data_IF_516963729691
#
_entry.id   IF_516963729691
#
_cell.length_a   1.000
_cell.length_b   1.000
_cell.length_c   1.000
_cell.angle_alpha   90.00
_cell.angle_beta   90.00
_cell.angle_gamma   90.00
#
_symmetry.space_group_name_H-M   'P 1'
#
loop_
_entity.id
_entity.type
_entity.pdbx_description
1 polymer ?
#
# COMPACT_ATOMS: atom_id res chain seq x y z
N UNK A 1 -8.46 11.21 -10.32
CA UNK A 1 -7.68 11.89 -9.32
C UNK A 1 -6.89 10.72 -8.24
N UNK A 2 -5.89 10.75 -8.01
CA UNK A 2 -5.05 9.65 -7.44
C UNK A 2 -5.31 10.08 -5.65
N UNK A 3 -5.61 8.93 -5.19
CA UNK A 3 -5.86 8.89 -3.61
C UNK A 3 -4.71 8.82 -2.89
N UNK A 4 -4.74 9.77 -1.77
CA UNK A 4 -3.76 9.62 -1.15
C UNK A 4 -4.25 8.68 -0.02
N UNK A 5 -3.74 7.34 0.56
CA UNK A 5 -3.38 6.54 1.61
C UNK A 5 -2.56 6.48 2.72
N UNK A 6 -2.88 6.82 3.66
CA UNK A 6 -1.85 6.75 4.57
C UNK A 6 -1.27 5.49 5.33
N UNK A 7 -0.12 4.69 5.00
CA UNK A 7 0.51 3.79 6.08
C UNK A 7 0.67 4.32 6.98
N UNK A 8 -0.22 3.64 8.12
CA UNK A 8 0.36 4.10 9.70
C UNK A 8 1.23 3.47 10.76
N UNK A 9 2.01 2.41 9.58
CA UNK A 9 2.86 1.18 10.37
C UNK A 9 4.13 1.78 11.30
N UNK A 10 4.68 3.40 10.92
CA UNK A 10 5.37 3.74 11.72
C UNK A 10 4.84 4.60 13.08
N UNK A 11 3.67 5.07 12.76
CA UNK A 11 3.25 5.36 14.08
C UNK A 11 3.26 4.04 15.24
N UNK A 12 2.59 3.06 14.89
CA UNK A 12 2.78 1.68 15.60
C UNK A 12 4.31 1.69 16.03
N UNK A 13 5.10 1.64 15.22
CA UNK A 13 6.40 1.28 15.83
C UNK A 13 6.92 2.50 16.52
N UNK A 14 6.50 3.68 16.50
CA UNK A 14 7.17 4.45 17.53
C UNK A 14 6.25 3.97 18.74
N UNK A 15 4.92 3.77 18.88
CA UNK A 15 4.15 3.40 20.08
C UNK A 15 4.86 2.32 20.80
N UNK A 16 5.52 1.20 20.14
CA UNK A 16 5.58 -0.06 20.66
C UNK A 16 7.11 0.09 20.80
N UNK A 17 8.02 1.22 20.42
CA UNK A 17 8.96 1.22 21.07
C UNK A 17 9.40 1.72 22.70
N UNK A 18 8.39 2.07 23.34
CA UNK A 18 8.20 2.66 24.94
C UNK A 18 7.08 1.49 25.39
N UNK A 19 6.33 0.87 24.99
CA UNK A 19 5.48 0.07 25.50
C UNK A 19 3.64 0.53 26.18
N UNK A 20 3.67 1.89 25.51
CA UNK A 20 2.46 2.71 25.94
C UNK A 20 1.24 2.31 24.94
N UNK A 21 0.41 3.17 25.14
CA UNK A 21 -0.73 3.57 23.77
C UNK A 21 -0.18 5.11 23.07
N UNK A 22 1.21 5.86 22.97
CA UNK A 22 1.37 6.66 22.58
C UNK A 22 2.56 6.55 21.81
N UNK A 23 2.57 7.41 20.23
CA UNK A 23 1.03 7.48 19.78
C UNK A 23 0.09 6.50 19.41
N UNK A 24 -1.47 7.18 19.79
CA UNK A 24 -2.41 6.53 19.62
C UNK A 24 -2.81 6.47 18.35
N UNK A 25 -2.50 5.04 17.65
CA UNK A 25 -2.01 4.40 16.40
C UNK A 25 -3.79 5.09 15.79
N UNK A 26 -4.70 4.67 16.49
CA UNK A 26 -6.79 4.99 16.40
C UNK A 26 -6.17 6.27 15.76
N UNK A 27 -6.17 7.06 16.42
CA UNK A 27 -6.51 8.41 16.77
C UNK A 27 -5.69 9.22 15.74
N UNK A 28 -4.54 8.58 15.44
CA UNK A 28 -3.70 9.18 14.26
C UNK A 28 -4.31 8.65 12.34
N UNK A 29 -5.01 7.56 13.04
CA UNK A 29 -5.82 7.11 11.39
C UNK A 29 -6.89 8.48 11.52
N UNK A 30 -7.84 8.41 12.63
CA UNK A 30 -8.56 9.50 12.30
C UNK A 30 -8.33 10.92 11.71
N UNK A 31 -7.05 11.27 12.63
CA UNK A 31 -6.70 12.30 12.18
C UNK A 31 -5.96 12.41 10.84
N UNK A 32 -5.73 11.42 10.18
CA UNK A 32 -5.26 11.55 8.83
C UNK A 32 -6.24 12.10 8.06
N UNK A 33 -7.33 11.20 8.36
CA UNK A 33 -8.55 11.39 7.67
C UNK A 33 -9.36 12.61 7.81
N UNK A 34 -9.18 13.24 8.91
CA UNK A 34 -9.60 14.77 9.24
C UNK A 34 -8.57 15.76 8.13
N UNK A 35 -7.71 15.32 8.28
CA UNK A 35 -6.54 16.35 7.09
C UNK A 35 -6.73 16.10 6.01
N UNK A 36 -7.29 15.08 5.68
CA UNK A 36 -7.62 14.73 4.10
C UNK A 36 -7.26 14.03 3.63
N UNK A 37 -6.60 12.85 4.46
CA UNK A 37 -6.24 11.49 3.47
C UNK A 37 -7.82 10.86 3.18
N UNK A 38 -7.43 9.97 2.03
CA UNK A 38 -8.48 9.69 1.22
C UNK A 38 -8.40 7.71 1.68
N UNK A 39 -7.48 7.30 2.06
CA UNK A 39 -7.30 5.73 2.92
C UNK A 39 -6.12 6.25 4.03
N UNK A 40 -6.81 4.69 4.63
CA UNK A 40 -5.69 4.08 5.57
C UNK A 40 -5.37 2.91 5.57
N UNK A 41 -3.61 2.42 4.91
CA UNK A 41 -3.26 1.58 5.15
C UNK A 41 -2.54 0.74 6.56
N UNK A 42 -2.82 -0.05 6.97
CA UNK A 42 -2.05 -1.07 7.88
C UNK A 42 -1.13 -2.23 7.46
N UNK A 43 -0.24 -2.83 7.60
CA UNK A 43 0.52 -4.29 7.76
C UNK A 43 0.58 -4.85 8.83
N UNK A 44 -0.34 -5.91 9.45
CA UNK A 44 0.24 -6.31 10.51
C UNK A 44 0.88 -7.65 9.99
N UNK A 45 1.96 -7.50 10.56
CA UNK A 45 2.95 -8.45 10.33
C UNK A 45 2.39 -9.67 11.45
N UNK A 46 3.12 -11.18 11.14
CA UNK A 46 2.78 -12.28 12.22
C UNK A 46 3.74 -11.94 13.88
N UNK A 47 4.88 -10.87 13.69
CA UNK A 47 5.19 -10.62 15.23
C UNK A 47 5.05 -9.69 15.94
N UNK A 48 3.96 -8.96 14.69
CA UNK A 48 3.10 -8.14 15.83
C UNK A 48 4.02 -6.73 16.13
N UNK A 49 5.44 -6.44 15.25
CA UNK A 49 6.55 -5.35 15.21
C UNK A 49 6.24 -3.98 15.39
N UNK A 50 4.99 -3.64 14.63
CA UNK A 50 4.52 -2.31 14.55
C UNK A 50 2.89 -2.81 14.68
N UNK A 51 2.12 -2.67 13.73
CA UNK A 51 0.73 -2.57 13.74
C UNK A 51 0.19 -4.06 14.19
N UNK A 52 -0.48 -3.96 15.53
CA UNK A 52 -0.96 -5.47 15.97
C UNK A 52 -2.42 -5.77 15.03
N UNK A 53 -2.94 -6.97 15.78
CA UNK A 53 -3.86 -7.49 14.86
C UNK A 53 -5.13 -6.45 15.72
N UNK A 54 -4.77 -6.42 17.06
CA UNK A 54 -5.81 -5.43 18.14
C UNK A 54 -5.90 -4.46 17.44
N UNK A 55 -5.09 -3.74 16.68
CA UNK A 55 -5.41 -2.54 16.06
C UNK A 55 -6.24 -2.46 14.90
N UNK A 56 -6.18 -3.08 14.11
CA UNK A 56 -6.82 -3.57 13.27
C UNK A 56 -8.44 -3.53 13.18
N UNK A 57 -8.81 -4.39 14.56
CA UNK A 57 -10.47 -4.86 14.84
C UNK A 57 -10.33 -3.32 15.52
N UNK A 58 -9.77 -2.41 16.07
CA UNK A 58 -10.28 -1.13 16.32
C UNK A 58 -10.46 -0.24 15.33
N UNK A 59 -9.47 -0.23 14.45
CA UNK A 59 -9.42 0.51 13.00
C UNK A 59 -10.65 0.46 12.36
N UNK A 60 -11.30 -0.75 12.27
CA UNK A 60 -12.56 -0.87 11.31
C UNK A 60 -13.80 -0.16 11.93
N UNK A 61 -14.10 0.00 12.75
CA UNK A 61 -15.43 0.86 12.89
C UNK A 61 -14.98 2.54 12.70
N UNK A 62 -13.53 2.65 12.94
CA UNK A 62 -13.33 4.17 12.82
C UNK A 62 -13.09 4.72 11.37
N UNK A 63 -12.27 3.89 10.96
CA UNK A 63 -12.43 4.66 9.19
C UNK A 63 -13.60 4.70 8.43
N UNK A 64 -13.15 5.77 8.19
CA UNK A 64 -14.41 6.26 7.08
C UNK A 64 -14.76 6.07 5.45
N UNK A 65 -12.87 6.66 5.30
CA UNK A 65 -12.57 6.06 4.29
C UNK A 65 -12.00 4.84 3.56
N UNK A 66 -11.15 4.91 2.33
CA UNK A 66 -10.86 3.26 2.40
C UNK A 66 -10.06 3.02 3.11
N UNK A 67 -9.83 1.65 3.74
CA UNK A 67 -9.35 0.49 4.78
C UNK A 67 -8.61 -0.03 3.94
N UNK A 68 -6.99 -0.08 3.86
CA UNK A 68 -6.33 -1.13 3.19
C UNK A 68 -5.44 -2.23 4.33
N UNK A 69 -5.74 -3.39 3.74
CA UNK A 69 -4.90 -4.47 5.34
C UNK A 69 -3.91 -4.60 3.95
N UNK A 70 -2.54 -4.60 4.20
CA UNK A 70 -1.26 -5.64 3.84
C UNK A 70 -0.75 -6.67 4.44
N UNK A 71 -0.78 -7.63 3.84
CA UNK A 71 0.67 -8.47 4.41
C UNK A 71 0.71 -9.81 3.49
N UNK A 72 1.57 -10.79 4.07
CA UNK A 72 1.59 -11.90 3.79
C UNK A 72 0.57 -13.02 3.92
N UNK A 73 -0.10 -13.69 3.05
CA UNK A 73 -1.96 -14.71 3.22
C UNK A 73 -1.22 -15.75 4.31
N UNK A 74 -1.03 -15.79 5.04
CA UNK A 74 -0.96 -16.83 5.83
C UNK A 74 -2.12 -17.13 6.94
N UNK A 75 -2.65 -18.23 7.54
CA UNK A 75 -3.59 -18.31 7.90
C UNK A 75 -4.42 -17.05 8.82
N UNK A 76 -3.34 -16.91 9.61
CA UNK A 76 -3.90 -16.06 10.61
C UNK A 76 -4.10 -14.38 9.84
N UNK A 77 -3.58 -13.96 9.16
CA UNK A 77 -3.68 -13.04 8.06
C UNK A 77 -5.13 -12.70 7.06
N UNK A 78 -5.23 -14.22 6.38
CA UNK A 78 -6.64 -14.79 5.82
C UNK A 78 -7.75 -14.08 7.18
N UNK A 79 -7.40 -15.04 7.88
CA UNK A 79 -8.46 -14.96 9.27
C UNK A 79 -9.04 -13.83 9.51
N UNK A 80 -7.63 -12.84 9.95
CA UNK A 80 -8.03 -11.56 9.98
C UNK A 80 -8.90 -10.63 9.05
N UNK A 81 -8.27 -10.87 7.68
CA UNK A 81 -9.20 -10.00 6.56
C UNK A 81 -10.77 -10.56 6.62
N UNK A 82 -10.78 -11.81 6.55
CA UNK A 82 -12.40 -12.24 6.59
C UNK A 82 -13.32 -11.64 7.41
N UNK A 83 -12.64 -11.38 8.91
CA UNK A 83 -13.58 -10.99 10.14
C UNK A 83 -13.66 -9.51 9.76
N UNK A 84 -12.52 -8.66 9.41
CA UNK A 84 -12.20 -7.09 9.12
C UNK A 84 -12.93 -6.84 8.17
N UNK A 85 -13.08 -7.44 6.82
CA UNK A 85 -13.68 -7.20 5.66
C UNK A 85 -13.63 -5.54 5.28
N UNK A 86 -11.81 -5.37 5.30
CA UNK A 86 -11.43 -3.76 4.65
C UNK A 86 -12.28 -3.75 3.53
N UNK A 87 -12.19 -2.81 2.62
CA UNK A 87 -12.44 -1.75 1.66
C UNK A 87 -11.28 -2.54 0.24
N UNK A 88 -9.95 -2.78 0.97
CA UNK A 88 -9.14 -3.57 0.20
C UNK A 88 -7.81 -4.36 0.72
N UNK A 89 -7.62 -5.82 0.26
CA UNK A 89 -6.18 -6.18 0.91
C UNK A 89 -5.17 -6.24 -0.59
N UNK A 90 -4.32 -5.94 0.42
CA UNK A 90 -3.02 -6.24 -0.63
C UNK A 90 -1.89 -7.35 -0.25
N UNK A 91 -2.12 -8.41 -1.33
CA UNK A 91 -1.48 -9.51 -1.16
C UNK A 91 0.14 -9.07 -1.28
N UNK A 92 0.54 -9.16 -0.37
CA UNK A 92 2.29 -9.21 -0.19
C UNK A 92 3.26 -10.26 0.33
N UNK A 93 4.14 -10.64 -1.09
CA UNK A 93 5.05 -11.74 -0.79
C UNK A 93 6.39 -11.79 0.42
N UNK A 94 6.21 -11.18 1.60
CA UNK A 94 6.90 -10.96 2.55
C UNK A 94 7.31 -12.27 3.51
N UNK A 95 8.26 -12.80 3.55
CA UNK A 95 8.36 -14.13 4.15
C UNK A 95 8.22 -13.47 5.85
N UNK A 96 8.02 -14.00 6.65
CA UNK A 96 7.63 -13.78 8.02
C UNK A 96 8.62 -12.65 8.79
N UNK A 97 10.01 -13.39 8.23
CA UNK A 97 11.41 -12.73 9.09
C UNK A 97 12.10 -11.86 8.04
N UNK A 98 10.66 -11.14 7.17
CA UNK A 98 11.64 -9.70 6.22
C UNK A 98 11.22 -9.06 6.90
N UNK A 99 12.30 -7.76 6.98
CA UNK A 99 12.59 -6.35 7.03
C UNK A 99 11.84 -5.86 6.92
N UNK A 100 11.61 -5.56 5.51
CA UNK A 100 10.96 -4.68 4.45
C UNK A 100 10.29 -5.93 3.41
N UNK A 101 8.97 -4.73 2.94
CA UNK A 101 9.10 -5.56 1.94
C UNK A 101 10.39 -5.31 0.44
N UNK A 102 11.02 -6.08 0.31
CA UNK A 102 11.85 -5.88 -1.03
C UNK A 102 11.80 -6.72 -2.51
N UNK A 103 10.91 -7.40 -2.74
CA UNK A 103 10.04 -7.57 -4.09
C UNK A 103 8.37 -7.55 -4.45
N UNK A 104 7.98 -8.03 -5.30
CA UNK A 104 6.87 -8.27 -5.62
C UNK A 104 6.46 -10.34 -5.73
N UNK A 105 5.54 -10.31 -6.11
CA UNK A 105 4.84 -11.57 -6.35
C UNK A 105 5.47 -12.37 -7.64
N UNK A 106 6.18 -13.11 -7.45
CA UNK A 106 6.22 -14.18 -8.49
C UNK A 106 5.34 -14.69 -8.89
N UNK A 107 4.21 -14.43 -9.80
CA UNK A 107 2.81 -14.54 -9.75
C UNK A 107 2.80 -16.38 -10.73
N UNK A 108 3.95 -16.50 -11.65
CA UNK A 108 3.94 -17.44 -12.17
C UNK A 108 4.00 -18.52 -11.23
N UNK A 109 4.63 -18.43 -10.28
CA UNK A 109 4.95 -19.99 -9.21
C UNK A 109 3.75 -20.11 -8.46
N UNK A 110 3.13 -18.84 -8.02
CA UNK A 110 2.22 -18.65 -6.87
C UNK A 110 0.62 -18.98 -7.57
N UNK A 111 0.77 -18.78 -8.85
CA UNK A 111 -0.39 -18.72 -9.53
C UNK A 111 -1.64 -19.05 -8.81
N UNK A 112 -2.17 -20.39 -8.71
CA UNK A 112 -2.99 -21.14 -8.23
C UNK A 112 -3.21 -20.61 -6.81
N UNK A 113 -2.51 -20.75 -5.94
CA UNK A 113 -2.27 -19.89 -4.63
C UNK A 113 -2.85 -18.37 -4.86
N UNK A 114 -2.75 -17.59 -4.93
CA UNK A 114 -3.01 -16.22 -5.94
C UNK A 114 -4.47 -15.96 -6.27
N UNK A 115 -4.49 -17.17 -7.10
CA UNK A 115 -6.07 -16.64 -7.62
C UNK A 115 -7.03 -17.64 -6.43
N UNK A 116 -7.23 -18.38 -5.92
CA UNK A 116 -7.45 -19.06 -4.82
C UNK A 116 -8.06 -17.71 -3.48
N UNK A 117 -7.00 -17.34 -3.32
CA UNK A 117 -7.26 -16.10 -2.44
C UNK A 117 -7.69 -15.33 -3.42
N UNK A 118 -7.72 -14.34 -4.19
CA UNK A 118 -8.16 -13.54 -4.57
C UNK A 118 -10.01 -13.86 -5.02
N UNK A 119 -10.12 -15.33 -5.04
CA UNK A 119 -11.22 -15.84 -5.04
C UNK A 119 -12.15 -15.29 -3.87
N UNK A 120 -11.37 -15.99 -2.67
CA UNK A 120 -11.94 -15.90 -1.49
C UNK A 120 -12.39 -14.68 -0.55
N UNK A 121 -11.48 -13.78 -1.19
CA UNK A 121 -11.50 -12.30 -0.59
C UNK A 121 -12.75 -11.70 -1.82
N UNK A 122 -12.78 -11.78 -2.64
CA UNK A 122 -13.61 -11.14 -3.90
C UNK A 122 -15.02 -11.53 -3.46
N UNK A 123 -15.02 -13.08 -2.84
CA UNK A 123 -16.53 -13.50 -2.77
C UNK A 123 -17.09 -12.64 -1.27
N UNK A 124 -16.43 -12.34 -0.55
CA UNK A 124 -16.56 -11.69 0.61
C UNK A 124 -16.44 -10.20 0.75
N UNK A 125 -16.49 -9.54 -0.64
CA UNK A 125 -16.47 -8.27 -0.92
C UNK A 125 -15.79 -7.15 -1.25
N UNK A 126 -14.22 -8.10 -0.87
CA UNK A 126 -13.24 -7.20 -0.43
C UNK A 126 -12.59 -6.93 -1.92
N UNK A 127 -12.37 -5.78 -2.22
CA UNK A 127 -11.23 -5.47 -3.25
C UNK A 127 -9.92 -6.34 -2.90
N UNK A 128 -9.32 -6.65 -3.74
CA UNK A 128 -8.18 -7.67 -3.90
C UNK A 128 -6.90 -6.30 -4.59
N UNK A 129 -5.05 -6.85 -3.95
CA UNK A 129 -4.44 -6.07 -5.03
C UNK A 129 -3.36 -7.03 -4.39
N UNK A 130 -2.35 -7.45 -5.66
CA UNK A 130 -1.65 -7.89 -5.82
C UNK A 130 -0.33 -6.92 -5.90
N UNK A 131 0.51 -7.36 -4.72
CA UNK A 131 2.10 -6.38 -5.13
C UNK A 131 3.00 -7.16 -6.19
N UNK A 132 3.84 -6.24 -7.04
CA UNK A 132 4.55 -6.99 -7.82
C UNK A 132 5.58 -5.87 -8.44
N UNK A 133 6.48 -6.37 -9.05
CA UNK A 133 7.33 -5.31 -9.99
C UNK A 133 6.95 -4.89 -11.29
N UNK A 134 7.95 -4.74 -12.03
CA UNK A 134 7.48 -3.83 -13.63
C UNK A 134 7.79 -5.22 -14.38
N UNK A 135 7.93 -5.99 -14.21
CA UNK A 135 7.78 -7.45 -15.32
C UNK A 135 6.14 -7.71 -15.76
N UNK A 136 6.39 -6.95 -17.23
CA UNK A 136 4.92 -7.20 -18.12
C UNK A 136 4.51 -8.94 -17.83
N UNK A 137 5.17 -9.84 -18.30
CA UNK A 137 4.81 -11.20 -18.19
C UNK A 137 4.27 -11.40 -16.71
N UNK A 138 4.58 -11.07 -15.81
CA UNK A 138 4.19 -10.80 -14.09
C UNK A 138 2.68 -10.50 -14.26
N UNK A 139 2.46 -9.31 -14.58
CA UNK A 139 1.58 -8.65 -14.47
C UNK A 139 0.22 -9.42 -15.37
N UNK A 140 0.49 -9.86 -16.50
CA UNK A 140 -0.38 -10.44 -17.50
C UNK A 140 -0.77 -11.36 -16.25
N UNK A 141 0.06 -12.25 -15.49
CA UNK A 141 -0.51 -13.21 -14.61
C UNK A 141 -0.96 -13.00 -13.84
N UNK A 142 -1.17 -11.64 -13.52
CA UNK A 142 -1.64 -11.42 -12.11
C UNK A 142 -2.94 -10.89 -12.43
N UNK A 143 -2.90 -10.58 -13.67
CA UNK A 143 -4.58 -9.91 -14.09
C UNK A 143 -5.57 -11.39 -14.09
N UNK A 144 -4.40 -12.81 -14.50
CA UNK A 144 -6.02 -14.16 -15.06
C UNK A 144 -5.94 -14.53 -13.14
N UNK A 145 -5.76 -14.01 -12.30
CA UNK A 145 -5.96 -14.37 -11.22
C UNK A 145 -7.19 -13.83 -10.77
N UNK A 146 -7.81 -12.80 -11.70
CA UNK A 146 -9.00 -12.09 -11.49
C UNK A 146 -9.09 -10.88 -10.05
N UNK A 147 -7.79 -10.62 -9.77
CA UNK A 147 -7.25 -9.45 -8.85
C UNK A 147 -8.02 -8.39 -9.19
N UNK A 148 -8.38 -7.57 -8.76
CA UNK A 148 -8.86 -5.65 -9.11
C UNK A 148 -8.11 -5.01 -8.92
N UNK A 149 -6.51 -4.63 -8.82
CA UNK A 149 -5.52 -4.01 -8.69
C UNK A 149 -4.40 -4.62 -8.50
N UNK A 150 -3.29 -4.00 -8.74
CA UNK A 150 -1.70 -4.16 -8.66
C UNK A 150 -1.16 -3.26 -7.95
N UNK A 151 -0.38 -3.49 -6.97
CA UNK A 151 0.36 -2.26 -5.98
C UNK A 151 1.93 -2.77 -7.10
N UNK A 152 2.16 -1.66 -7.34
CA UNK A 152 3.91 -1.50 -8.44
C UNK A 152 4.62 -1.40 -6.89
N UNK A 153 5.82 -2.18 -7.18
CA UNK A 153 7.10 -1.89 -6.15
C UNK A 153 8.13 -0.98 -6.64
N UNK A 154 7.85 0.48 -5.43
CA UNK A 154 8.79 1.52 -6.23
C UNK A 154 10.28 2.28 -5.60
N UNK A 155 10.58 0.95 -4.74
CA UNK A 155 11.69 0.73 -4.20
C UNK A 155 13.25 1.21 -5.70
N UNK A 156 12.99 0.38 -6.96
CA UNK A 156 13.80 0.97 -8.12
C UNK A 156 13.33 2.19 -8.84
N UNK A 157 12.41 2.35 -8.81
CA UNK A 157 12.25 3.88 -8.66
C UNK A 157 12.86 5.10 -8.44
N UNK A 158 12.59 4.77 -6.86
CA UNK A 158 13.35 5.93 -6.01
C UNK A 158 14.79 5.97 -5.87
N UNK A 159 15.19 4.60 -6.00
CA UNK A 159 16.42 4.37 -5.92
C UNK A 159 17.23 5.06 -7.37
N UNK A 160 16.82 5.23 -8.89
CA UNK A 160 17.57 5.70 -9.97
C UNK A 160 16.62 7.27 -10.11
N UNK A 161 15.78 7.27 -9.15
CA UNK A 161 15.29 8.97 -9.74
C UNK A 161 16.28 10.15 -9.51
N UNK A 162 16.83 10.03 -8.22
CA UNK A 162 17.84 11.23 -8.07
C UNK A 162 18.75 11.36 -9.11
N UNK A 163 19.73 10.03 -10.14
CA UNK A 163 20.26 10.08 -11.01
C UNK A 163 19.48 10.17 -12.49
N UNK A 164 18.52 9.54 -12.92
CA UNK A 164 18.33 9.79 -13.86
C UNK A 164 16.58 9.58 -13.74
N UNK A 165 15.46 10.38 -13.95
CA UNK A 165 14.28 10.12 -13.10
C UNK A 165 13.27 9.54 -14.41
N UNK A 166 13.49 9.50 -15.76
CA UNK A 166 13.18 9.10 -17.12
C UNK A 166 13.72 8.10 -17.09
N UNK A 167 15.04 7.41 -17.03
CA UNK A 167 15.16 6.38 -16.71
C UNK A 167 14.28 5.24 -16.14
N UNK A 168 14.17 6.03 -14.51
CA UNK A 168 13.84 5.43 -13.48
C UNK A 168 12.02 4.89 -13.51
N UNK A 169 11.25 6.10 -14.08
CA UNK A 169 9.84 5.87 -14.59
C UNK A 169 9.63 5.32 -15.88
N UNK A 170 10.58 4.97 -16.89
CA UNK A 170 9.99 4.50 -17.78
C UNK A 170 9.29 3.09 -18.06
N UNK A 171 9.58 1.79 -16.96
CA UNK A 171 9.48 0.36 -16.87
C UNK A 171 7.97 0.82 -15.89
N UNK A 172 7.72 1.67 -15.06
CA UNK A 172 6.48 1.84 -14.15
C UNK A 172 5.44 2.40 -15.54
N UNK A 173 5.50 3.12 -16.47
CA UNK A 173 4.75 3.71 -17.63
C UNK A 173 4.10 2.45 -18.15
N UNK A 174 5.49 1.66 -18.25
CA UNK A 174 4.94 0.34 -19.48
C UNK A 174 3.96 -0.47 -18.89
N UNK A 175 4.48 -1.24 -17.43
CA UNK A 175 3.83 -1.46 -16.45
C UNK A 175 2.68 -1.26 -16.42
N UNK A 176 2.33 0.05 -15.68
CA UNK A 176 1.15 0.73 -16.01
C UNK A 176 -0.04 0.89 -16.41
N UNK A 177 0.52 1.25 -17.76
CA UNK A 177 -0.33 1.30 -19.09
C UNK A 177 -0.33 -0.10 -19.57
N UNK A 178 0.24 -1.55 -19.43
CA UNK A 178 -0.20 -2.66 -19.30
C UNK A 178 -1.19 -3.22 -18.33
N UNK A 179 -1.38 -2.80 -17.26
CA UNK A 179 -2.14 -3.32 -16.45
C UNK A 179 -3.89 -2.51 -16.50
N UNK A 180 -3.64 -1.24 -17.07
CA UNK A 180 -4.90 -0.61 -17.62
C UNK A 180 -5.64 -1.08 -18.80
N UNK A 181 -4.30 -1.83 -19.56
CA UNK A 181 -5.01 -2.30 -21.03
C UNK A 181 -5.66 -3.68 -20.40
N UNK A 182 -5.10 -4.14 -19.10
CA UNK A 182 -5.55 -5.55 -18.85
C UNK A 182 -7.05 -5.16 -18.10
N UNK A 183 -7.60 -4.39 -17.69
CA UNK A 183 -8.65 -3.93 -16.83
C UNK A 183 -8.27 -3.65 -15.68
N UNK A 184 -7.11 -3.71 -14.85
CA UNK A 184 -6.59 -3.33 -13.47
C UNK A 184 -6.17 -1.94 -12.94
N UNK A 185 -7.05 -1.75 -12.13
CA UNK A 185 -6.46 -0.86 -11.12
C UNK A 185 -4.39 -0.75 -10.63
N UNK A 186 -4.42 0.52 -11.08
CA UNK A 186 -3.10 0.67 -10.61
C UNK A 186 -2.70 1.52 -9.11
N UNK A 187 -2.18 0.70 -8.68
CA UNK A 187 -1.62 1.84 -6.84
C UNK A 187 -0.17 1.69 -6.84
N UNK A 188 0.34 2.10 -6.35
CA UNK A 188 1.52 2.36 -5.86
C UNK A 188 1.76 2.92 -4.76
N UNK A 189 3.33 2.92 -3.58
CA UNK A 189 3.36 3.57 -2.51
C UNK A 189 5.02 3.17 -2.19
N UNK A 190 5.44 2.56 -1.33
CA UNK A 190 6.25 2.09 -0.36
C UNK A 190 7.43 3.15 -0.20
N UNK A 191 7.90 3.40 -1.41
CA UNK A 191 9.29 4.35 -1.62
C UNK A 191 9.08 5.99 -1.87
N UNK A 192 7.84 6.09 -2.31
CA UNK A 192 7.42 7.25 -2.75
C UNK A 192 7.45 8.40 -1.54
N UNK A 193 7.71 9.25 -1.97
CA UNK A 193 8.45 10.86 -0.94
C UNK A 193 7.94 12.00 -1.86
N UNK A 194 7.96 13.03 -0.76
CA UNK A 194 7.95 14.45 -1.49
C UNK A 194 9.07 14.41 -2.96
N UNK A 195 9.85 14.02 -2.68
CA UNK A 195 10.82 14.34 -4.09
C UNK A 195 10.32 13.77 -5.56
N UNK A 196 9.65 12.55 -5.35
CA UNK A 196 9.63 11.47 -6.51
C UNK A 196 8.33 11.65 -6.50
N UNK A 197 6.74 11.96 -5.92
CA UNK A 197 5.84 11.56 -6.36
C UNK A 197 5.06 11.89 -7.05
N UNK A 198 5.28 13.56 -7.34
CA UNK A 198 4.71 14.39 -8.38
C UNK A 198 4.76 14.20 -10.09
N UNK A 199 5.75 13.62 -10.24
CA UNK A 199 6.98 13.06 -11.30
C UNK A 199 6.30 11.38 -11.58
N UNK A 200 5.95 10.97 -10.51
CA UNK A 200 5.14 9.57 -10.38
C UNK A 200 3.75 9.46 -10.90
N UNK A 201 3.21 10.38 -10.36
CA UNK A 201 1.92 10.69 -10.54
C UNK A 201 1.23 11.49 -12.19
N UNK A 202 2.08 12.27 -12.25
CA UNK A 202 2.39 13.00 -13.79
C UNK A 202 2.29 11.95 -14.90
N UNK A 203 3.36 11.15 -14.59
CA UNK A 203 3.77 10.44 -15.91
C UNK A 203 2.80 9.10 -15.86
N UNK A 204 1.92 8.64 -14.62
CA UNK A 204 1.26 7.37 -14.32
C UNK A 204 -0.35 8.60 -14.64
N UNK A 205 -1.19 8.78 -15.41
CA UNK A 205 -1.85 9.52 -15.22
C UNK A 205 -3.40 9.08 -14.45
N UNK A 206 -3.31 7.54 -14.92
CA UNK A 206 -4.53 6.01 -14.22
C UNK A 206 -3.91 5.60 -13.48
N UNK A 207 -3.02 6.38 -12.29
CA UNK A 207 -2.79 5.93 -10.73
C UNK A 207 -4.11 6.04 -9.94
N UNK A 208 -4.84 5.20 -9.28
CA UNK A 208 -5.77 5.23 -8.50
C UNK A 208 -5.32 5.97 -7.32
N UNK A 209 -3.85 5.07 -6.60
CA UNK A 209 -4.03 5.09 -5.11
C UNK A 209 -2.54 4.95 -4.68
N UNK A 210 -2.03 5.83 -3.78
CA UNK A 210 -0.47 5.78 -3.22
C UNK A 210 -0.71 5.70 -2.02
N UNK A 211 0.13 3.91 -1.50
CA UNK A 211 0.19 4.04 0.19
C UNK A 211 1.72 4.57 0.51
N UNK A 212 1.52 5.64 1.34
CA UNK A 212 2.59 6.22 1.80
C UNK A 212 2.73 6.17 3.48
N UNK A 213 4.13 5.41 3.64
CA UNK A 213 3.87 5.44 5.07
C UNK A 213 5.52 6.25 5.82
N UNK A 214 6.99 5.22 5.86
CA UNK A 214 7.71 5.36 6.00
C UNK A 214 8.20 7.65 5.86
N UNK A 215 8.21 7.45 4.70
CA UNK A 215 8.80 9.39 3.97
C UNK A 215 7.56 10.20 4.47
N UNK A 216 6.48 9.91 4.36
CA UNK A 216 5.38 10.65 5.32
C UNK A 216 5.66 11.21 6.42
N UNK A 217 5.47 9.85 7.16
CA UNK A 217 5.75 10.16 9.02
C UNK A 217 7.10 10.58 8.85
N UNK A 218 8.51 10.14 8.39
CA UNK A 218 9.54 11.19 8.66
C UNK A 218 9.31 12.33 7.97
N UNK A 219 8.59 13.27 7.23
CA UNK A 219 8.18 14.84 6.93
C UNK A 219 7.29 15.07 8.13
N UNK A 220 6.45 14.26 8.47
CA UNK A 220 5.19 14.63 9.78
C UNK A 220 6.07 15.58 11.14
N UNK A 221 7.27 14.77 11.09
CA UNK A 221 8.11 14.93 12.36
C UNK A 221 8.68 16.28 12.37
N UNK A 222 8.58 17.16 11.04
CA UNK A 222 9.77 18.62 10.76
C UNK A 222 7.79 19.34 10.33
N UNK A 223 7.28 18.97 9.91
CA UNK A 223 6.05 19.78 9.35
C UNK A 223 5.14 19.85 9.84
N UNK A 224 4.94 18.22 10.95
CA UNK A 224 3.52 18.04 11.64
C UNK A 224 2.19 17.63 10.55
N UNK A 225 1.88 16.32 11.02
CA UNK A 225 1.12 15.24 9.83
C UNK A 225 0.23 15.88 8.87
N UNK A 226 -0.79 17.38 9.56
CA UNK A 226 -1.80 18.15 9.03
C UNK A 226 -0.99 18.59 7.31
N UNK A 227 0.18 19.09 7.56
CA UNK A 227 0.90 19.74 6.59
C UNK A 227 1.34 18.90 5.97
N UNK A 228 2.03 18.22 6.21
CA UNK A 228 2.54 16.83 5.54
C UNK A 228 1.45 15.98 4.44
N UNK A 229 0.26 15.97 4.98
CA UNK A 229 -0.99 15.32 4.09
C UNK A 229 -0.88 16.43 3.04
N UNK A 230 -1.06 17.22 3.69
CA UNK A 230 -1.53 19.15 2.30
C UNK A 230 -0.65 18.55 1.32
N UNK A 231 1.17 18.53 1.77
CA UNK A 231 1.78 18.65 0.49
C UNK A 231 1.97 16.91 -0.20
N UNK A 232 1.17 16.20 0.29
CA UNK A 232 1.78 14.70 -0.13
C UNK A 232 0.09 15.26 -1.36
N UNK A 233 -0.68 15.83 -0.80
CA UNK A 233 -1.68 15.96 -1.56
C UNK A 233 -1.69 16.97 -2.91
N UNK A 234 -0.92 17.89 -2.93
CA UNK A 234 -0.46 18.66 -3.55
C UNK A 234 0.10 18.48 -4.48
N UNK A 235 1.25 17.45 -4.37
CA UNK A 235 1.62 16.25 -5.10
C UNK A 235 1.31 15.40 -6.17
N UNK A 236 -0.40 15.02 -6.33
CA UNK A 236 -0.85 14.61 -6.34
C UNK A 236 -2.17 15.15 -7.78
N UNK A 237 -1.69 16.14 -7.26
CA UNK A 237 -3.15 17.76 -8.17
C UNK A 237 -2.53 18.12 -9.02
N UNK A 238 -1.10 17.97 -9.00
CA UNK A 238 0.24 18.69 -10.13
C UNK A 238 0.35 18.49 -11.52
#
# INVERSE_FOLDING_TARGET
MTNLSVNINKVATIRNARGGNMPNVLKVAQDCELFGAQGITVHPRPDERHIRYSDVYGLKPLIRTEFNIEGYPCDKFIDLVLKVKPTQVTLVPDAPDAITSNSGWNVKDNFDYLSELVDTFTSQGIRTSIFVGTDLANIELAAKTGTDRIELYTEPYATLYPVNREEAIAPFISAAGLAKNLGLGVNAGHDLSLENLAFFNKNIPWLEEVSIGHALICDALYHGLQETIALYKACLNS
#
